data_IF_200471119427
#
_entry.id   IF_200471119427
#
_cell.length_a   1.000
_cell.length_b   1.000
_cell.length_c   1.000
_cell.angle_alpha   90.00
_cell.angle_beta   90.00
_cell.angle_gamma   90.00
#
_symmetry.space_group_name_H-M   'P 1'
#
loop_
_entity.id
_entity.type
_entity.pdbx_description
1 polymer ?
#
# COMPACT_ATOMS: atom_id res chain seq x y z
N UNK A 1 -43.82 -25.73 -14.33
CA UNK A 1 -42.87 -24.60 -14.38
C UNK A 1 -41.46 -24.56 -13.58
N UNK A 2 -40.61 -25.35 -14.95
CA UNK A 2 -38.97 -25.27 -13.89
C UNK A 2 -38.49 -23.97 -14.45
N UNK A 3 -38.28 -23.13 -13.37
CA UNK A 3 -37.55 -21.86 -13.16
C UNK A 3 -35.81 -22.05 -13.66
N UNK A 4 -36.02 -21.83 -14.45
CA UNK A 4 -34.78 -21.43 -15.07
C UNK A 4 -33.74 -20.47 -14.89
N UNK A 5 -33.06 -20.56 -13.64
CA UNK A 5 -32.02 -19.56 -13.03
C UNK A 5 -30.90 -19.47 -14.12
N UNK A 6 -30.85 -18.36 -14.70
CA UNK A 6 -29.49 -17.92 -15.53
C UNK A 6 -28.84 -18.33 -14.23
N UNK A 7 -27.53 -18.63 -14.86
CA UNK A 7 -26.34 -18.28 -14.01
C UNK A 7 -26.02 -17.15 -14.44
N UNK A 8 -25.16 -16.19 -12.95
CA UNK A 8 -24.99 -15.03 -12.56
C UNK A 8 -23.73 -14.67 -13.72
N UNK A 9 -24.15 -14.44 -15.03
CA UNK A 9 -22.91 -14.57 -15.84
C UNK A 9 -22.82 -13.22 -15.92
N UNK A 10 -22.95 -12.40 -14.92
CA UNK A 10 -22.45 -10.72 -14.20
C UNK A 10 -21.25 -11.22 -13.27
N UNK A 11 -21.45 -12.25 -12.45
CA UNK A 11 -19.85 -12.35 -11.49
C UNK A 11 -19.04 -12.93 -12.01
N UNK A 12 -18.68 -12.94 -13.51
CA UNK A 12 -17.56 -12.97 -13.90
C UNK A 12 -16.77 -11.75 -14.85
N UNK A 13 -17.66 -11.01 -14.65
CA UNK A 13 -17.27 -9.39 -15.18
C UNK A 13 -16.78 -8.95 -14.01
N UNK A 14 -17.14 -8.66 -12.61
CA UNK A 14 -16.27 -8.03 -11.63
C UNK A 14 -15.32 -8.80 -10.60
N UNK A 15 -14.25 -8.85 -11.04
CA UNK A 15 -13.27 -8.95 -10.23
C UNK A 15 -13.27 -8.29 -8.89
N UNK A 16 -13.47 -8.60 -7.13
CA UNK A 16 -12.84 -8.23 -6.65
C UNK A 16 -11.83 -7.71 -6.15
N UNK A 17 -11.67 -6.86 -5.91
CA UNK A 17 -9.78 -5.75 -5.82
C UNK A 17 -9.96 -6.00 -4.33
N UNK A 18 -8.42 -6.41 -3.51
CA UNK A 18 -7.60 -6.08 -2.52
C UNK A 18 -6.58 -5.04 -2.90
N UNK A 19 -6.72 -4.10 -1.97
CA UNK A 19 -5.28 -3.16 -2.25
C UNK A 19 -4.80 -2.58 -0.78
N UNK A 20 -3.89 -3.44 -1.06
CA UNK A 20 -2.78 -2.78 0.06
C UNK A 20 -1.95 -1.55 -0.01
N UNK A 21 -2.07 -0.75 0.96
CA UNK A 21 -2.33 1.01 0.19
C UNK A 21 -0.44 1.58 1.53
N UNK A 22 0.55 0.65 1.35
CA UNK A 22 1.99 0.64 1.97
C UNK A 22 2.49 1.91 1.85
N UNK A 23 3.31 2.42 2.61
CA UNK A 23 4.13 3.64 2.40
C UNK A 23 5.31 2.78 1.58
N UNK A 24 6.02 1.95 1.69
CA UNK A 24 7.09 1.70 0.75
C UNK A 24 6.61 0.74 -0.65
N UNK A 25 5.32 -0.12 -0.23
CA UNK A 25 4.97 -0.66 -1.76
C UNK A 25 3.52 -0.96 -1.73
N UNK A 26 3.13 -0.84 -2.64
CA UNK A 26 1.71 -0.98 -2.85
C UNK A 26 1.52 -2.49 -3.21
N UNK A 27 0.29 -3.50 -2.57
CA UNK A 27 0.20 -4.38 -3.23
C UNK A 27 -1.35 -4.74 -3.70
N UNK A 28 -1.59 -5.21 -5.19
CA UNK A 28 -2.76 -5.17 -5.53
C UNK A 28 -3.46 -6.72 -5.41
N UNK A 29 -4.34 -7.28 -4.81
CA UNK A 29 -4.89 -8.62 -5.34
C UNK A 29 -5.89 -8.22 -5.79
N UNK A 30 -6.19 -9.56 -7.31
CA UNK A 30 -7.44 -9.62 -7.74
C UNK A 30 -8.17 -11.13 -7.69
N UNK A 31 -9.29 -10.88 -6.99
CA UNK A 31 -10.27 -12.19 -7.35
C UNK A 31 -10.20 -13.15 -8.00
N UNK A 32 -9.07 -14.23 -7.81
CA UNK A 32 -8.96 -15.31 -8.71
C UNK A 32 -7.48 -15.48 -10.21
N UNK A 33 -6.86 -14.09 -9.61
CA UNK A 33 -5.54 -13.86 -10.54
C UNK A 33 -4.41 -14.16 -9.27
N UNK A 34 -4.74 -13.98 -8.01
CA UNK A 34 -4.25 -13.38 -6.63
C UNK A 34 -3.48 -11.87 -6.31
N UNK A 35 -2.03 -11.74 -6.30
CA UNK A 35 -1.34 -10.86 -5.97
C UNK A 35 -1.13 -10.56 -7.53
N UNK A 36 -1.93 -9.31 -8.36
CA UNK A 36 -1.00 -8.85 -9.44
C UNK A 36 -0.23 -7.70 -9.67
N UNK A 37 -0.29 -6.74 -9.01
CA UNK A 37 0.59 -4.95 -8.55
C UNK A 37 1.13 -5.55 -6.97
N UNK A 38 2.84 -5.67 -7.39
CA UNK A 38 3.76 -5.35 -5.96
C UNK A 38 4.59 -4.58 -6.24
N UNK A 39 4.05 -3.02 -6.16
CA UNK A 39 5.24 -2.34 -6.57
C UNK A 39 5.48 -1.39 -5.94
N UNK A 40 6.85 -0.28 -6.14
CA UNK A 40 7.11 0.46 -5.27
C UNK A 40 6.01 1.47 -4.80
N UNK A 41 5.66 1.93 -3.46
CA UNK A 41 4.42 3.63 -3.72
C UNK A 41 5.41 4.96 -4.10
N UNK A 42 5.94 5.00 -5.53
CA UNK A 42 6.43 5.84 -5.74
C UNK A 42 5.69 6.77 -7.08
N UNK A 43 6.04 7.80 -7.08
CA UNK A 43 5.08 8.38 -8.74
C UNK A 43 6.22 9.62 -9.33
N UNK A 44 6.32 9.26 -10.30
CA UNK A 44 7.11 10.54 -10.98
C UNK A 44 6.08 11.50 -11.67
N UNK A 45 5.87 12.85 -11.69
CA UNK A 45 5.22 13.67 -12.17
C UNK A 45 5.86 14.99 -13.04
N UNK A 46 5.34 15.62 -13.98
CA UNK A 46 5.52 16.64 -14.22
C UNK A 46 5.47 17.74 -13.68
N UNK A 47 6.49 18.90 -13.31
CA UNK A 47 6.15 19.98 -12.04
C UNK A 47 5.67 20.91 -12.71
N UNK A 48 5.47 20.91 -13.82
CA UNK A 48 4.82 22.08 -15.05
C UNK A 48 3.29 22.37 -14.56
N UNK A 49 2.99 21.23 -14.50
CA UNK A 49 1.38 20.58 -14.68
C UNK A 49 0.78 19.19 -14.03
N UNK A 50 1.49 19.07 -13.45
CA UNK A 50 1.26 17.83 -12.05
C UNK A 50 1.16 16.69 -13.00
N UNK A 51 1.37 16.47 -14.28
CA UNK A 51 0.66 15.07 -14.85
C UNK A 51 1.53 14.07 -14.14
N UNK A 52 0.48 12.97 -13.94
CA UNK A 52 2.04 11.68 -13.61
C UNK A 52 2.60 11.16 -15.09
N UNK A 53 3.27 10.51 -14.88
CA UNK A 53 4.45 10.09 -16.16
C UNK A 53 4.54 8.89 -15.60
N UNK A 54 4.96 8.63 -14.58
CA UNK A 54 5.15 7.16 -14.63
C UNK A 54 4.57 6.50 -12.86
N UNK A 55 4.22 5.27 -12.29
CA UNK A 55 4.14 4.81 -11.22
C UNK A 55 4.51 3.60 -10.98
N UNK A 56 5.10 3.22 -9.47
CA UNK A 56 5.36 2.06 -9.06
C UNK A 56 7.04 2.11 -9.40
N UNK A 57 7.41 0.82 -10.29
CA UNK A 57 8.50 0.60 -10.89
C UNK A 57 9.21 1.55 -11.64
N UNK A 58 8.59 1.62 -12.42
CA UNK A 58 8.48 2.59 -13.52
C UNK A 58 9.49 3.99 -13.03
N UNK A 59 8.40 4.66 -11.69
CA UNK A 59 8.93 5.44 -11.57
C UNK A 59 10.28 5.37 -10.57
N UNK A 60 10.42 4.16 -10.03
CA UNK A 60 11.12 4.14 -9.20
C UNK A 60 12.65 4.09 -9.97
N UNK A 61 12.53 3.30 -11.29
CA UNK A 61 13.85 3.44 -12.08
C UNK A 61 14.12 4.74 -12.38
N UNK A 62 13.47 5.92 -12.59
CA UNK A 62 13.65 7.02 -12.86
C UNK A 62 14.02 7.70 -11.49
N UNK A 63 14.20 7.09 -10.26
CA UNK A 63 14.95 8.24 -9.14
C UNK A 63 16.53 8.31 -9.13
N UNK A 64 16.47 9.58 -8.85
CA UNK A 64 17.98 10.41 -9.43
C UNK A 64 18.64 10.47 -10.56
N UNK A 65 17.90 10.11 -11.57
CA UNK A 65 18.17 10.11 -12.74
C UNK A 65 16.91 10.97 -14.03
N UNK A 66 16.11 11.92 -13.19
CA UNK A 66 14.93 12.49 -14.09
C UNK A 66 15.76 14.07 -14.70
N UNK A 67 15.07 14.39 -15.47
CA UNK A 67 15.51 15.56 -15.92
C UNK A 67 14.53 16.50 -15.04
N UNK A 68 15.25 17.97 -15.13
CA UNK A 68 14.47 19.12 -14.41
C UNK A 68 13.06 19.31 -14.38
N UNK A 69 12.19 18.93 -15.14
CA UNK A 69 10.80 18.98 -15.42
C UNK A 69 9.75 17.68 -14.83
N UNK A 70 10.87 16.85 -14.29
CA UNK A 70 10.29 15.76 -13.77
C UNK A 70 10.55 15.73 -12.33
N UNK A 71 9.90 14.88 -11.44
CA UNK A 71 10.48 14.99 -10.10
C UNK A 71 9.43 13.64 -9.39
N UNK A 72 10.39 13.12 -8.75
CA UNK A 72 9.77 11.46 -8.51
C UNK A 72 9.51 11.36 -7.05
N UNK A 73 8.59 11.45 -6.44
CA UNK A 73 8.05 11.52 -4.70
C UNK A 73 6.75 10.50 -4.27
N UNK A 74 7.35 10.24 -3.35
CA UNK A 74 7.05 9.12 -2.46
C UNK A 74 5.41 10.03 -1.77
N UNK A 75 4.44 9.60 -2.52
CA UNK A 75 2.85 10.57 -1.99
C UNK A 75 2.84 9.75 -0.59
N UNK A 76 3.33 8.55 -0.25
CA UNK A 76 2.84 8.22 1.27
C UNK A 76 3.62 8.80 2.30
N UNK A 77 4.28 8.85 3.19
CA UNK A 77 5.01 9.07 4.34
C UNK A 77 4.61 8.27 5.37
N UNK A 78 5.35 7.65 6.69
CA UNK A 78 5.11 7.68 7.86
C UNK A 78 3.62 7.20 7.83
N UNK A 79 3.17 6.13 7.35
CA UNK A 79 1.57 6.05 7.30
C UNK A 79 0.58 6.73 7.22
N UNK A 80 1.18 7.95 6.78
CA UNK A 80 0.08 8.81 6.15
C UNK A 80 0.19 9.41 4.96
N UNK A 81 -0.62 10.05 4.65
CA UNK A 81 -0.82 10.62 3.05
C UNK A 81 -0.30 12.03 3.12
N UNK A 82 0.76 12.00 2.22
CA UNK A 82 1.77 13.67 2.04
C UNK A 82 1.21 14.13 1.18
N UNK A 83 0.43 13.74 0.01
CA UNK A 83 0.11 13.91 -1.36
C UNK A 83 -1.21 13.29 -2.17
N UNK A 84 -2.13 14.02 -1.80
CA UNK A 84 -3.49 12.91 -1.73
C UNK A 84 -3.68 13.15 -3.64
N UNK A 85 -3.61 14.35 -4.46
CA UNK A 85 -3.51 14.37 -5.63
C UNK A 85 -2.48 12.68 -6.30
N UNK A 86 -1.53 12.92 -5.89
CA UNK A 86 -0.47 12.18 -6.50
C UNK A 86 -1.08 10.36 -5.50
N UNK A 87 -1.22 10.44 -4.79
CA UNK A 87 -1.82 9.01 -4.24
C UNK A 87 -3.02 9.14 -5.02
N UNK A 88 -3.85 9.45 -5.13
CA UNK A 88 -5.12 9.34 -6.02
C UNK A 88 -4.56 8.78 -7.52
N UNK A 89 -3.81 9.55 -7.95
CA UNK A 89 -3.42 9.15 -9.43
C UNK A 89 -2.15 7.62 -9.55
N UNK A 90 -1.74 7.26 -8.35
CA UNK A 90 -1.18 6.61 -8.24
C UNK A 90 -2.27 5.07 -8.20
N UNK A 91 -2.96 5.30 -7.30
CA UNK A 91 -3.59 4.51 -7.36
C UNK A 91 -4.99 4.09 -8.64
N UNK A 92 -4.89 5.06 -9.59
CA UNK A 92 -5.63 5.22 -10.62
C UNK A 92 -4.66 4.55 -12.00
N UNK A 93 -3.31 4.72 -11.75
CA UNK A 93 -2.05 4.23 -12.28
C UNK A 93 -2.12 2.72 -12.37
N UNK A 94 -2.34 1.96 -11.05
CA UNK A 94 -1.95 0.69 -10.93
C UNK A 94 -3.04 -0.14 -11.19
N UNK A 95 -4.43 0.62 -11.07
CA UNK A 95 -5.81 -0.02 -11.48
C UNK A 95 -5.40 -0.21 -13.24
N UNK A 96 -4.97 0.84 -13.83
CA UNK A 96 -4.37 0.77 -15.31
C UNK A 96 -3.67 -0.40 -15.48
N UNK A 97 -3.08 -0.23 -15.19
CA UNK A 97 -2.32 -1.94 -15.33
C UNK A 97 -2.42 -2.78 -15.38
N UNK A 98 -3.71 -2.88 -14.24
CA UNK A 98 -3.91 -4.92 -13.98
C UNK A 98 -5.31 -4.48 -15.42
N UNK A 99 -5.26 -3.78 -16.52
CA UNK A 99 -6.30 -3.94 -17.64
C UNK A 99 -7.37 -4.51 -17.18
N UNK A 100 -8.36 -4.19 -16.55
CA UNK A 100 -9.73 -4.42 -16.25
C UNK A 100 -10.77 -4.48 -17.19
N UNK A 101 -11.18 -5.45 -17.99
CA UNK A 101 -12.68 -4.91 -18.48
C UNK A 101 -13.10 -3.60 -18.11
N UNK A 102 -13.14 -2.21 -19.46
CA UNK A 102 -13.80 -1.06 -18.86
C UNK A 102 -15.66 -0.97 -18.14
N UNK A 103 -15.92 -2.17 -18.56
CA UNK A 103 -17.38 -2.30 -18.14
C UNK A 103 -17.18 -2.96 -16.46
N UNK A 104 -16.51 -3.55 -16.18
CA UNK A 104 -16.14 -4.22 -15.24
C UNK A 104 -16.12 -2.73 -14.04
N UNK A 105 -17.08 -3.05 -13.36
CA UNK A 105 -17.38 -2.18 -11.27
C UNK A 105 -16.66 -3.39 -10.75
N UNK A 106 -15.02 -2.94 -10.09
CA UNK A 106 -15.38 -4.27 -8.72
C UNK A 106 -15.61 -3.27 -7.50
N UNK A 107 -16.03 -4.60 -7.04
CA UNK A 107 -15.83 -3.66 -5.21
C UNK A 107 -14.26 -3.82 -4.90
N UNK A 108 -13.89 -2.61 -4.03
CA UNK A 108 -12.62 -2.61 -3.60
C UNK A 108 -12.54 -2.28 -2.31
N UNK A 109 -11.68 -3.35 -1.60
CA UNK A 109 -11.11 -3.29 -0.23
C UNK A 109 -9.90 -2.77 -0.33
N UNK A 110 -9.43 -1.75 0.42
CA UNK A 110 -8.49 -0.34 0.26
C UNK A 110 -7.40 -1.14 1.97
N UNK A 111 -6.79 -1.41 2.40
CA UNK A 111 -5.91 -1.02 3.67
C UNK A 111 -5.58 0.35 3.68
N UNK A 112 -5.53 0.53 5.19
CA UNK A 112 -4.88 1.61 5.56
C UNK A 112 -4.62 1.71 6.94
N UNK A 113 -3.52 2.25 6.78
CA UNK A 113 -2.82 2.62 8.62
C UNK A 113 -3.93 2.91 9.72
N UNK A 114 -3.74 2.71 10.82
CA UNK A 114 -4.72 2.80 12.28
C UNK A 114 -5.04 4.29 12.26
N UNK A 115 -4.04 5.25 11.90
CA UNK A 115 -3.34 6.53 12.11
C UNK A 115 -4.21 7.38 11.50
N UNK A 116 -4.74 7.01 10.48
CA UNK A 116 -5.30 7.72 9.05
C UNK A 116 -6.05 8.30 9.95
N UNK A 117 -6.36 10.01 9.24
CA UNK A 117 -7.84 10.70 9.81
C UNK A 117 -8.99 10.07 8.83
N UNK A 118 -10.19 11.07 9.41
CA UNK A 118 -11.48 10.81 8.70
C UNK A 118 -11.25 11.69 7.15
N UNK A 119 -10.67 12.71 7.23
CA UNK A 119 -10.65 13.16 5.49
C UNK A 119 -9.54 12.66 5.21
N UNK A 120 -8.41 11.58 5.39
CA UNK A 120 -7.19 10.53 4.73
C UNK A 120 -8.80 9.54 4.28
N UNK A 121 -9.31 8.76 4.92
CA UNK A 121 -9.95 7.62 4.90
C UNK A 121 -11.10 8.05 3.71
N UNK A 122 -11.71 9.37 3.92
CA UNK A 122 -12.28 9.98 2.62
C UNK A 122 -11.68 10.05 1.37
N UNK A 123 -10.27 10.68 1.06
CA UNK A 123 -9.97 10.74 0.28
C UNK A 123 -9.78 9.50 -0.29
N UNK A 124 -8.89 8.27 0.23
CA UNK A 124 -9.09 6.89 -0.34
C UNK A 124 -10.30 6.29 -0.64
N UNK A 125 -10.96 6.67 -0.20
CA UNK A 125 -12.27 6.22 -0.45
C UNK A 125 -12.71 6.91 -1.97
N UNK A 126 -12.69 7.88 -2.20
CA UNK A 126 -13.24 8.86 -3.55
C UNK A 126 -12.21 8.38 -4.13
N UNK A 127 -11.11 7.94 -4.38
CA UNK A 127 -9.73 7.52 -5.41
C UNK A 127 -10.25 6.39 -5.37
N UNK A 128 -10.18 5.30 -5.02
CA UNK A 128 -11.38 4.02 -5.27
C UNK A 128 -12.21 4.27 -6.14
N UNK A 129 -13.03 5.18 -5.72
CA UNK A 129 -14.73 5.48 -6.95
C UNK A 129 -13.93 5.94 -8.09
N UNK A 130 -13.13 7.07 -7.97
CA UNK A 130 -12.77 7.39 -9.15
C UNK A 130 -11.74 6.67 -10.07
N UNK A 131 -11.35 5.25 -9.46
CA UNK A 131 -10.76 4.37 -10.25
C UNK A 131 -11.85 3.32 -10.91
N UNK A 132 -13.47 3.69 -10.93
CA UNK A 132 -14.25 2.93 -11.45
C UNK A 132 -14.89 1.80 -10.70
N UNK A 133 -14.42 1.68 -9.31
CA UNK A 133 -15.20 0.97 -8.42
C UNK A 133 -16.78 1.00 -8.24
N UNK A 134 -17.52 0.15 -8.13
CA UNK A 134 -18.80 -0.30 -7.62
C UNK A 134 -19.02 0.11 -6.02
N UNK A 135 -18.26 -0.61 -5.25
CA UNK A 135 -18.53 0.36 -3.81
C UNK A 135 -16.72 0.21 -3.61
N UNK A 136 -16.84 0.60 -2.14
CA UNK A 136 -15.34 0.70 -1.65
C UNK A 136 -15.77 0.67 0.16
N UNK A 137 -14.74 -0.05 0.72
CA UNK A 137 -14.40 -0.25 1.84
C UNK A 137 -12.87 -0.13 2.07
N UNK A 138 -12.78 0.24 3.47
CA UNK A 138 -11.96 0.43 4.34
C UNK A 138 -11.64 -0.55 5.28
N UNK A 139 -10.58 -0.82 5.10
CA UNK A 139 -9.76 -1.70 6.57
C UNK A 139 -8.93 -1.37 6.98
N UNK A 140 -8.09 -1.75 8.57
CA UNK A 140 -7.14 -1.34 9.04
C UNK A 140 -6.40 -2.71 8.95
N UNK A 141 -5.10 -2.28 8.74
CA UNK A 141 -3.73 -2.38 8.31
C UNK A 141 -3.77 -4.37 9.10
N UNK A 142 -3.90 -4.01 10.36
CA UNK A 142 -3.63 -4.96 11.42
C UNK A 142 -4.93 -5.78 11.61
N UNK A 143 -5.87 -5.71 11.25
CA UNK A 143 -7.16 -6.03 10.78
C UNK A 143 -7.06 -7.09 9.67
N UNK A 144 -6.68 -6.85 8.76
CA UNK A 144 -6.90 -7.20 7.17
C UNK A 144 -5.16 -7.76 7.39
N UNK A 145 -4.22 -8.08 8.26
CA UNK A 145 -3.03 -8.69 8.38
C UNK A 145 -3.44 -9.50 9.40
N UNK A 146 -4.62 -9.70 10.74
CA UNK A 146 -4.77 -10.53 11.67
C UNK A 146 -5.55 -12.24 10.44
N UNK A 147 -6.70 -11.09 9.56
CA UNK A 147 -6.85 -12.62 8.65
C UNK A 147 -6.88 -13.03 7.88
N UNK A 148 -5.65 -11.98 7.57
CA UNK A 148 -4.57 -12.89 6.34
C UNK A 148 -3.79 -13.96 6.43
N UNK A 149 -3.18 -13.88 7.49
CA UNK A 149 -2.58 -15.32 8.59
C UNK A 149 -3.70 -15.79 9.35
N UNK A 150 -4.97 -16.39 8.70
CA UNK A 150 -6.17 -16.82 9.35
C UNK A 150 -6.84 -16.76 10.62
N UNK A 151 -6.08 -15.96 11.49
CA UNK A 151 -6.78 -15.75 13.21
C UNK A 151 -8.32 -15.52 13.12
N UNK A 152 -9.10 -15.89 13.80
CA UNK A 152 -10.46 -16.23 14.40
C UNK A 152 -10.60 -14.92 14.90
N UNK A 153 -10.94 -13.57 14.34
CA UNK A 153 -10.81 -12.60 15.28
C UNK A 153 -12.33 -12.65 15.59
N UNK A 154 -13.51 -13.35 15.49
CA UNK A 154 -14.92 -13.20 16.18
C UNK A 154 -14.27 -13.74 17.32
N UNK A 155 -13.40 -14.46 18.27
CA UNK A 155 -13.55 -15.28 19.04
C UNK A 155 -13.37 -13.43 20.55
N UNK A 156 -14.11 -14.02 21.80
CA UNK A 156 -13.38 -13.19 23.29
C UNK A 156 -12.07 -13.03 23.34
N UNK A 157 -11.16 -13.09 22.53
CA UNK A 157 -9.74 -13.86 22.75
C UNK A 157 -8.92 -12.68 22.08
N UNK A 158 -8.19 -11.89 22.98
CA UNK A 158 -6.99 -10.78 22.58
C UNK A 158 -6.03 -11.13 21.41
N UNK A 159 -5.69 -10.90 20.52
CA UNK A 159 -4.97 -11.47 19.60
C UNK A 159 -4.02 -9.72 19.20
N UNK A 160 -2.56 -10.34 19.54
CA UNK A 160 -1.63 -8.99 19.40
C UNK A 160 -1.31 -9.35 17.93
N UNK A 161 -1.44 -8.34 17.18
CA UNK A 161 -0.39 -8.43 15.98
C UNK A 161 0.17 -6.87 15.35
N UNK A 162 1.51 -7.65 15.12
CA UNK A 162 2.53 -6.17 15.34
C UNK A 162 3.03 -6.08 13.55
N UNK A 163 2.50 -5.60 13.02
CA UNK A 163 2.72 -5.20 11.55
C UNK A 163 4.12 -4.05 11.30
N UNK A 164 4.99 -4.12 10.86
CA UNK A 164 6.11 -3.50 10.84
C UNK A 164 6.30 -3.49 9.33
N UNK A 165 5.67 -2.09 8.78
CA UNK A 165 5.56 -1.18 7.57
C UNK A 165 6.81 -0.90 7.04
N UNK A 166 6.90 0.00 6.00
CA UNK A 166 8.03 0.99 5.11
C UNK A 166 8.45 2.30 6.17
N UNK A 167 7.30 2.92 6.49
CA UNK A 167 7.18 3.91 7.13
C UNK A 167 6.38 3.41 9.06
N UNK A 168 6.28 2.80 8.99
CA UNK A 168 5.41 2.89 10.22
C UNK A 168 5.28 1.23 11.09
N UNK A 169 5.50 1.24 12.53
CA UNK A 169 5.53 -0.04 12.98
C UNK A 169 3.98 0.13 13.94
N UNK A 170 2.64 -0.75 13.33
CA UNK A 170 1.80 -0.90 14.04
C UNK A 170 1.44 -2.12 15.32
N UNK A 171 0.75 -2.05 16.11
CA UNK A 171 0.72 -2.57 17.14
C UNK A 171 -0.69 -2.63 17.55
N UNK A 172 -1.49 -3.92 17.22
CA UNK A 172 -3.02 -3.71 17.66
C UNK A 172 -3.60 -5.10 18.69
N UNK A 173 -4.41 -4.86 19.44
CA UNK A 173 -5.04 -5.97 20.18
C UNK A 173 -6.39 -5.86 19.10
N UNK A 174 -6.60 -7.24 18.72
CA UNK A 174 -7.90 -7.26 18.38
C UNK A 174 -8.68 -8.52 18.88
N UNK A 175 -10.10 -8.67 19.01
CA UNK A 175 -10.74 -9.13 19.68
C UNK A 175 -12.12 -9.36 19.42
N UNK A 176 -13.22 -9.57 18.97
CA UNK A 176 -14.64 -9.62 18.76
C UNK A 176 -14.85 -8.87 17.19
N UNK A 177 -13.76 -9.00 16.57
CA UNK A 177 -13.92 -8.16 15.08
C UNK A 177 -13.77 -7.25 15.05
N UNK A 178 -13.17 -6.49 16.65
CA UNK A 178 -12.95 -5.02 16.40
C UNK A 178 -11.32 -4.57 16.95
N UNK A 179 -10.91 -3.47 16.99
CA UNK A 179 -9.71 -3.36 17.24
C UNK A 179 -10.00 -2.39 19.22
N UNK A 180 -9.27 -3.61 19.79
CA UNK A 180 -9.23 -3.05 21.33
C UNK A 180 -8.75 -1.95 21.67
N UNK A 181 -7.15 -2.17 21.46
CA UNK A 181 -6.18 -0.92 21.52
C UNK A 181 -5.09 -1.00 20.43
N UNK A 182 -4.72 0.05 19.87
CA UNK A 182 -3.51 0.05 19.22
C UNK A 182 -2.66 1.05 19.09
N UNK A 183 -1.34 1.14 18.75
CA UNK A 183 0.08 2.00 18.99
C UNK A 183 0.25 2.10 17.33
N UNK A 184 0.39 3.17 16.77
CA UNK A 184 1.36 3.31 15.87
C UNK A 184 2.47 4.29 16.08
N UNK A 185 3.79 3.43 16.14
CA UNK A 185 5.42 3.87 16.16
C UNK A 185 5.89 4.15 14.85
N UNK A 186 6.53 5.42 14.17
CA UNK A 186 6.68 5.76 13.12
C UNK A 186 8.68 5.39 13.06
N UNK A 187 8.78 4.53 13.05
CA UNK A 187 10.40 3.49 13.58
C UNK A 187 9.66 2.29 12.91
N UNK A 188 10.61 2.45 11.33
CA UNK A 188 10.08 0.74 10.01
C UNK A 188 11.59 1.03 9.43
N UNK A 189 10.81 0.34 8.12
CA UNK A 189 12.05 -0.28 7.34
C UNK A 189 12.70 0.83 6.68
N UNK A 190 12.34 1.89 6.63
CA UNK A 190 13.14 3.15 6.39
C UNK A 190 14.07 3.76 7.03
N UNK A 191 13.64 4.10 8.44
CA UNK A 191 14.52 4.00 9.73
C UNK A 191 15.84 3.08 9.62
N UNK A 192 15.27 1.70 9.22
CA UNK A 192 16.73 0.83 9.29
C UNK A 192 17.54 1.51 8.79
N UNK A 193 17.23 1.66 7.52
CA UNK A 193 17.87 2.21 5.66
C UNK A 193 19.00 3.12 6.39
N UNK A 194 18.12 4.22 6.69
CA UNK A 194 18.32 5.30 7.41
C UNK A 194 19.80 5.25 8.64
N UNK A 195 19.60 3.96 9.19
CA UNK A 195 20.36 3.98 10.47
C UNK A 195 22.07 3.30 9.31
N UNK A 196 21.48 2.34 8.48
CA UNK A 196 22.23 1.10 7.59
C UNK A 196 23.55 2.79 6.80
N UNK A 197 22.95 3.88 6.78
CA UNK A 197 23.86 4.89 5.39
C UNK A 197 24.24 5.82 6.43
N UNK A 198 23.42 6.13 7.80
CA UNK A 198 24.36 6.52 8.87
C UNK A 198 25.61 5.80 8.95
N UNK A 199 25.57 4.64 9.51
CA UNK A 199 26.79 4.21 9.91
C UNK A 199 28.10 3.87 8.83
N UNK A 200 27.63 3.54 7.40
CA UNK A 200 28.14 3.28 6.40
C UNK A 200 28.99 5.02 6.66
N UNK A 201 28.40 6.17 6.71
CA UNK A 201 29.11 7.11 6.52
C UNK A 201 30.20 7.57 7.89
N UNK A 202 29.60 7.12 8.89
CA UNK A 202 30.21 7.43 10.20
C UNK A 202 31.37 6.53 10.38
N UNK A 203 31.46 4.99 10.20
CA UNK A 203 32.38 4.39 10.31
C UNK A 203 33.67 4.12 8.85
N UNK A 204 32.68 4.30 8.19
CA UNK A 204 34.23 3.71 6.93
C UNK A 204 33.61 5.32 6.12
N UNK A 205 33.29 6.45 6.52
CA UNK A 205 33.86 7.47 5.47
C UNK A 205 32.95 7.12 3.92
N UNK A 206 32.35 6.70 3.77
CA UNK A 206 31.74 6.02 2.54
C UNK A 206 30.09 6.97 2.57
N UNK A 207 29.74 7.71 1.45
CA UNK A 207 28.15 8.21 0.94
C UNK A 207 27.52 7.16 0.31
N UNK A 208 26.97 6.02 1.11
CA UNK A 208 26.17 5.35 -0.34
C UNK A 208 24.49 6.06 -0.26
N UNK A 209 24.09 5.66 -1.35
CA UNK A 209 22.21 6.11 -1.46
C UNK A 209 21.49 4.85 -0.68
N UNK A 210 20.17 5.73 -0.79
CA UNK A 210 19.17 4.94 0.20
C UNK A 210 19.12 3.60 -0.51
N UNK A 211 18.77 3.55 -1.93
CA UNK A 211 18.43 1.99 -2.59
C UNK A 211 20.07 1.16 -1.97
N UNK A 212 20.80 1.53 -2.29
CA UNK A 212 22.21 0.53 -1.28
C UNK A 212 22.22 0.17 -0.42
N UNK A 213 21.59 1.19 0.97
CA UNK A 213 21.08 0.99 2.29
C UNK A 213 20.34 -0.20 1.85
N UNK A 214 18.81 0.11 1.29
CA UNK A 214 17.78 -0.84 1.40
C UNK A 214 18.20 -2.37 0.92
N UNK A 215 18.94 -2.36 0.29
CA UNK A 215 19.88 -3.43 -0.55
C UNK A 215 20.52 -4.81 0.52
N UNK A 216 21.32 -3.76 1.06
CA UNK A 216 22.14 -4.43 2.14
C UNK A 216 21.74 -4.84 3.46
N UNK A 217 20.46 -3.90 3.94
CA UNK A 217 19.43 -4.30 4.86
C UNK A 217 18.69 -5.79 5.10
N UNK A 218 18.25 -5.68 3.39
CA UNK A 218 17.58 -7.02 3.18
C UNK A 218 18.51 -8.10 2.58
N UNK A 219 19.66 -7.77 2.23
CA UNK A 219 20.87 -8.75 1.73
C UNK A 219 21.33 -9.57 3.14
N UNK A 220 21.59 -8.79 3.79
CA UNK A 220 22.30 -9.25 5.18
C UNK A 220 21.87 -9.13 7.07
N UNK A 221 20.98 -8.24 6.57
CA UNK A 221 19.75 -7.85 7.89
C UNK A 221 19.32 -9.26 8.39
N UNK A 222 19.88 -8.80 9.64
CA UNK A 222 19.16 -10.49 10.37
C UNK A 222 18.91 -9.71 12.09
N UNK A 223 17.15 -10.48 12.62
CA UNK A 223 16.74 -10.34 13.74
C UNK A 223 17.41 -11.40 14.94
N UNK A 224 17.95 -11.79 14.24
CA UNK A 224 18.78 -13.30 15.07
C UNK A 224 20.59 -12.93 15.23
N UNK A 225 21.40 -13.22 16.32
CA UNK A 225 22.56 -13.34 16.17
C UNK A 225 23.15 -14.17 15.82
#
# INVERSE_FOLDING_TARGET
>A
MKSFKLPNLFNWISGDIAIDLGTANTLIWLKGRGVVINEPSIVTRNVHDDTIVAVGAEAKAMLGRTHRELETIRPLQDGVIADFKMTDGMIQGFIRKINLNRLARPRMVICVPSGVTEVERSAVKDSGERANAREVYLIEEPVAAAIGIGLDISQPIGNIIVDIGGGTTEIAVISLNGVVNKETIRIAGDEMDDAVLQWFRNEHKLEIGLGMSESIKKSVGSAMK
#
